data_IF_147529690999
#
_entry.id   IF_147529690999
#
_cell.length_a   1.000
_cell.length_b   1.000
_cell.length_c   1.000
_cell.angle_alpha   90.00
_cell.angle_beta   90.00
_cell.angle_gamma   90.00
#
_symmetry.space_group_name_H-M   'P 1'
#
loop_
_entity.id
_entity.type
_entity.pdbx_description
1 polymer ?
#
# COMPACT_ATOMS: atom_id res chain seq x y z
N UNK A 1 -20.17 77.10 -1.03
CA UNK A 1 -20.34 76.22 0.32
C UNK A 1 -20.92 74.78 -0.58
N UNK A 2 -21.94 74.92 -1.65
CA UNK A 2 -22.61 73.76 -2.01
C UNK A 2 -21.06 72.81 -2.89
N UNK A 3 -20.85 73.22 -3.65
CA UNK A 3 -19.21 72.55 -4.08
C UNK A 3 -18.19 71.77 -3.08
N UNK A 4 -17.98 72.73 -2.20
CA UNK A 4 -17.35 72.05 -1.05
C UNK A 4 -17.74 70.53 -0.60
N UNK A 5 -18.97 71.01 0.29
CA UNK A 5 -20.22 69.77 0.69
C UNK A 5 -19.85 68.91 -0.12
N UNK A 6 -20.31 68.78 -1.49
CA UNK A 6 -20.06 67.66 -2.16
C UNK A 6 -19.19 66.95 -2.22
N UNK A 7 -17.86 67.78 -2.28
CA UNK A 7 -16.62 67.12 -2.38
C UNK A 7 -16.00 66.28 -1.20
N UNK A 8 -16.50 67.10 0.20
CA UNK A 8 -16.31 65.98 1.28
C UNK A 8 -17.09 64.72 1.24
N UNK A 9 -17.89 64.84 0.67
CA UNK A 9 -19.05 63.58 0.50
C UNK A 9 -18.79 62.25 -0.04
N UNK A 10 -18.32 63.26 -1.01
CA UNK A 10 -16.89 61.91 -1.97
C UNK A 10 -15.96 61.46 -1.26
N UNK A 11 -15.22 62.19 -0.61
CA UNK A 11 -14.17 61.86 -0.07
C UNK A 11 -14.47 60.70 1.58
N UNK A 12 -15.94 60.95 1.87
CA UNK A 12 -16.45 59.97 3.00
C UNK A 12 -16.98 58.45 2.29
N UNK A 13 -17.11 58.68 0.86
CA UNK A 13 -17.77 57.73 0.16
C UNK A 13 -16.29 56.83 -0.24
N UNK A 14 -15.37 57.74 -0.67
CA UNK A 14 -14.31 56.87 -0.92
C UNK A 14 -13.76 56.10 -0.46
N UNK A 15 -13.68 57.16 0.80
CA UNK A 15 -12.69 56.29 2.60
C UNK A 15 -13.27 54.91 2.84
N UNK A 16 -14.82 55.16 3.10
CA UNK A 16 -15.49 54.07 3.66
C UNK A 16 -15.36 52.91 2.61
N UNK A 17 -15.48 52.72 1.38
CA UNK A 17 -14.78 51.86 -0.04
C UNK A 17 -14.05 51.12 0.52
N UNK A 18 -12.82 52.01 0.03
CA UNK A 18 -11.51 51.22 0.34
C UNK A 18 -11.44 50.43 2.07
N UNK A 19 -11.84 51.46 3.12
CA UNK A 19 -11.93 50.29 4.43
C UNK A 19 -12.86 48.96 4.38
N UNK A 20 -13.89 49.17 3.51
CA UNK A 20 -14.22 47.88 3.40
C UNK A 20 -13.93 47.12 2.24
N UNK A 21 -12.93 47.69 1.04
CA UNK A 21 -12.39 46.68 0.49
C UNK A 21 -11.25 45.84 1.21
N UNK A 22 -10.45 46.44 2.10
CA UNK A 22 -9.46 46.01 2.88
C UNK A 22 -10.10 45.38 4.59
N UNK A 23 -11.32 45.38 4.57
CA UNK A 23 -11.54 44.85 5.47
C UNK A 23 -12.31 43.12 4.90
N UNK A 24 -12.78 43.24 3.75
CA UNK A 24 -13.57 41.97 2.64
C UNK A 24 -12.14 41.54 2.30
N UNK A 25 -10.88 41.83 2.44
CA UNK A 25 -9.81 41.43 1.38
C UNK A 25 -9.36 40.33 2.91
N UNK A 26 -9.16 41.06 4.33
CA UNK A 26 -8.37 40.71 5.05
C UNK A 26 -9.40 39.30 5.36
N UNK A 27 -10.80 39.33 5.74
CA UNK A 27 -11.85 38.30 6.09
C UNK A 27 -11.25 36.94 5.22
N UNK A 28 -11.61 37.30 3.62
CA UNK A 28 -11.22 36.68 2.52
C UNK A 28 -10.34 35.74 2.95
N UNK A 29 -9.08 36.73 3.08
CA UNK A 29 -7.80 36.15 3.48
C UNK A 29 -7.73 34.81 4.42
N UNK A 30 -8.36 35.44 5.61
CA UNK A 30 -8.26 34.58 6.96
C UNK A 30 -9.33 33.34 6.15
N UNK A 31 -10.27 33.36 6.01
CA UNK A 31 -11.34 32.01 5.23
C UNK A 31 -10.28 31.23 4.51
N UNK A 32 -9.74 31.73 3.26
CA UNK A 32 -8.82 30.93 2.66
C UNK A 32 -7.57 30.68 3.42
N UNK A 33 -7.24 31.04 4.31
CA UNK A 33 -5.82 30.32 5.35
C UNK A 33 -6.85 29.17 5.55
N UNK A 34 -7.94 29.18 6.54
CA UNK A 34 -8.73 28.37 7.40
C UNK A 34 -8.79 26.94 6.55
N UNK A 35 -9.27 27.43 5.01
CA UNK A 35 -9.74 25.97 4.55
C UNK A 35 -8.60 25.94 3.80
N UNK A 36 -7.23 25.85 3.38
CA UNK A 36 -5.93 25.45 3.32
C UNK A 36 -5.50 24.57 4.51
N UNK A 37 -5.66 25.31 5.70
CA UNK A 37 -5.34 24.43 7.33
C UNK A 37 -6.27 23.33 7.31
N UNK A 38 -7.64 23.41 6.96
CA UNK A 38 -8.37 22.77 6.93
C UNK A 38 -8.52 21.10 6.27
N UNK A 39 -8.03 21.79 4.84
CA UNK A 39 -7.53 20.40 3.47
C UNK A 39 -6.49 20.19 4.36
N UNK A 40 -5.67 20.77 4.64
CA UNK A 40 -3.93 20.11 4.91
C UNK A 40 -4.14 18.91 6.23
N UNK A 41 -4.83 19.30 7.04
CA UNK A 41 -5.33 18.69 8.40
C UNK A 41 -6.08 16.92 7.69
N UNK A 42 -7.02 17.23 6.55
CA UNK A 42 -7.70 16.20 5.93
C UNK A 42 -6.83 15.37 4.87
N UNK A 43 -5.98 15.91 4.12
CA UNK A 43 -4.94 15.10 3.86
C UNK A 43 -3.82 14.02 4.84
N UNK A 44 -3.45 14.60 5.90
CA UNK A 44 -3.26 13.93 7.03
C UNK A 44 -3.66 12.83 7.85
N UNK A 45 -5.07 13.21 7.96
CA UNK A 45 -5.90 12.09 8.76
C UNK A 45 -5.90 11.07 7.88
N UNK A 46 -6.04 11.50 6.12
CA UNK A 46 -6.30 10.37 5.36
C UNK A 46 -4.85 9.68 5.13
N UNK A 47 -3.66 9.97 5.51
CA UNK A 47 -2.39 9.64 5.42
C UNK A 47 -2.06 8.82 6.16
N UNK A 48 -2.63 8.77 7.82
CA UNK A 48 -2.84 8.19 8.94
C UNK A 48 -3.55 7.15 8.66
N UNK A 49 -4.81 7.27 8.50
CA UNK A 49 -5.69 6.45 8.07
C UNK A 49 -5.10 5.53 7.04
N UNK A 50 -4.79 5.78 5.92
CA UNK A 50 -3.69 4.97 5.02
C UNK A 50 -2.96 4.22 5.76
N UNK A 51 -2.15 4.82 6.70
CA UNK A 51 -0.78 3.75 7.08
C UNK A 51 -1.37 3.18 8.29
N UNK A 52 -2.44 3.15 8.83
CA UNK A 52 -3.57 2.23 9.83
C UNK A 52 -3.71 0.86 9.25
N UNK A 53 -4.20 1.45 7.94
CA UNK A 53 -4.84 0.39 7.23
C UNK A 53 -3.90 -0.71 6.68
N UNK A 54 -2.45 -0.19 6.51
CA UNK A 54 -1.39 -1.12 5.88
C UNK A 54 -1.09 -2.03 6.86
N UNK A 55 -1.00 -1.94 8.10
CA UNK A 55 -1.05 -2.93 9.51
C UNK A 55 -2.33 -3.75 9.34
N UNK A 56 -2.04 -5.02 8.86
CA UNK A 56 -3.41 -5.85 8.67
C UNK A 56 -3.37 -6.57 10.03
N UNK A 57 -4.49 -5.48 10.81
CA UNK A 57 -4.51 -5.72 12.69
C UNK A 57 -4.45 -7.35 13.22
N UNK A 58 -5.72 -8.06 12.07
CA UNK A 58 -5.80 -9.37 12.15
C UNK A 58 -5.23 -10.44 12.07
N UNK A 59 -4.04 -9.89 11.16
CA UNK A 59 -2.66 -11.23 10.58
C UNK A 59 -1.63 -10.39 12.02
N UNK A 60 -1.42 -9.68 12.74
CA UNK A 60 -0.91 -9.27 13.40
C UNK A 60 -1.62 -10.19 14.90
N UNK A 61 -2.62 -9.72 15.28
CA UNK A 61 -3.16 -10.48 16.38
C UNK A 61 -3.46 -12.39 15.78
N UNK A 62 -3.29 -12.57 14.88
CA UNK A 62 -3.02 -14.43 14.72
C UNK A 62 -1.52 -14.32 14.71
N UNK A 63 -0.72 -13.50 13.92
CA UNK A 63 0.70 -14.42 14.47
C UNK A 63 0.44 -14.23 16.28
N UNK A 64 0.33 -12.95 16.77
CA UNK A 64 1.05 -13.03 18.18
C UNK A 64 0.41 -14.05 18.89
N UNK A 65 -1.24 -14.39 18.82
CA UNK A 65 -1.60 -15.54 19.34
C UNK A 65 -0.72 -17.11 18.59
N UNK A 66 -0.33 -17.69 17.81
CA UNK A 66 0.33 -18.41 17.21
C UNK A 66 1.35 -18.60 18.20
N UNK A 67 2.29 -17.45 18.22
CA UNK A 67 3.25 -17.40 18.95
C UNK A 67 3.19 -17.69 20.41
N UNK A 68 2.41 -17.12 20.63
CA UNK A 68 1.80 -17.51 22.36
C UNK A 68 1.04 -18.96 22.77
N UNK A 69 0.98 -19.21 20.99
CA UNK A 69 0.45 -20.87 21.60
C UNK A 69 1.74 -22.03 21.82
N UNK A 70 2.53 -21.13 20.26
CA UNK A 70 3.89 -22.41 20.80
C UNK A 70 4.94 -21.97 21.79
N UNK A 71 5.26 -20.54 22.36
CA UNK A 71 5.62 -20.30 23.75
C UNK A 71 4.92 -21.44 24.82
N UNK A 72 4.01 -21.51 24.94
CA UNK A 72 3.10 -22.06 25.88
C UNK A 72 3.69 -23.59 25.92
N UNK A 73 3.68 -24.28 24.63
CA UNK A 73 3.86 -25.86 23.97
C UNK A 73 5.13 -25.56 24.29
N UNK A 74 6.27 -24.78 24.92
CA UNK A 74 7.64 -24.56 24.45
C UNK A 74 8.44 -24.75 23.11
N UNK A 75 8.08 -24.80 22.25
CA UNK A 75 8.24 -25.23 20.66
C UNK A 75 9.55 -24.09 20.25
N UNK A 76 10.28 -24.75 19.63
CA UNK A 76 11.42 -24.18 19.00
C UNK A 76 11.82 -23.11 18.26
N UNK A 77 10.16 -23.33 17.56
CA UNK A 77 9.89 -22.09 16.53
C UNK A 77 9.46 -20.82 16.90
N UNK A 78 9.09 -20.28 17.99
CA UNK A 78 8.41 -19.56 18.61
C UNK A 78 9.00 -18.09 18.32
N UNK A 79 11.19 -18.53 18.87
CA UNK A 79 11.88 -17.57 18.51
C UNK A 79 11.90 -16.73 17.11
N UNK A 80 12.27 -17.72 16.03
CA UNK A 80 11.76 -17.53 14.62
C UNK A 80 10.86 -17.30 14.57
N UNK A 81 9.65 -16.88 15.26
CA UNK A 81 8.49 -16.19 14.78
C UNK A 81 8.68 -14.94 15.18
N UNK A 82 9.04 -14.83 16.20
CA UNK A 82 8.98 -13.33 16.91
C UNK A 82 10.28 -12.54 16.24
N UNK A 83 10.88 -13.25 15.55
CA UNK A 83 11.94 -12.42 14.68
C UNK A 83 11.64 -11.99 13.55
N UNK A 84 10.52 -12.96 12.75
CA UNK A 84 10.06 -12.75 11.74
C UNK A 84 9.41 -11.47 11.84
N UNK A 85 8.21 -11.82 12.61
CA UNK A 85 7.43 -10.75 13.27
C UNK A 85 8.00 -9.09 13.23
N UNK A 86 9.07 -9.64 14.14
CA UNK A 86 9.59 -7.96 13.85
C UNK A 86 10.18 -7.24 13.04
N UNK A 87 10.73 -8.40 12.33
CA UNK A 87 11.02 -7.59 10.53
C UNK A 87 10.20 -7.56 10.04
N UNK A 88 9.09 -7.73 9.99
CA UNK A 88 7.67 -7.22 9.10
C UNK A 88 7.23 -6.05 9.84
N UNK A 89 7.15 -5.71 11.09
CA UNK A 89 7.14 -4.65 11.50
C UNK A 89 7.86 -3.18 11.36
N UNK A 90 9.43 -3.58 11.47
CA UNK A 90 10.14 -2.73 11.01
C UNK A 90 10.34 -2.42 9.59
N UNK A 91 9.96 -3.25 8.53
CA UNK A 91 9.76 -2.85 7.43
C UNK A 91 8.48 -1.98 6.81
N UNK A 92 7.26 -2.28 7.96
CA UNK A 92 5.99 -1.30 7.52
C UNK A 92 6.55 -0.09 8.42
N UNK A 93 6.69 0.04 9.12
CA UNK A 93 7.42 1.31 10.27
C UNK A 93 8.29 2.16 9.40
N UNK A 94 9.25 1.56 8.77
CA UNK A 94 10.26 2.50 8.26
C UNK A 94 10.58 2.77 6.71
N UNK A 95 10.01 1.27 6.33
CA UNK A 95 10.17 1.28 4.92
C UNK A 95 8.88 2.34 3.58
N UNK A 96 7.90 2.29 4.73
CA UNK A 96 6.64 2.10 3.83
C UNK A 96 6.68 4.03 3.53
N UNK A 97 7.20 4.78 4.47
CA UNK A 97 7.06 6.48 3.83
C UNK A 97 8.35 6.60 2.81
N UNK A 98 9.46 5.23 2.77
CA UNK A 98 10.03 5.90 1.47
C UNK A 98 9.30 5.71 0.26
N UNK A 99 9.66 6.94 -0.73
CA UNK A 99 9.27 6.64 -2.33
C UNK A 99 9.33 5.37 -2.90
N UNK A 100 10.53 4.92 -2.53
CA UNK A 100 11.27 3.29 -3.22
C UNK A 100 11.96 2.84 -2.28
N UNK A 101 12.30 1.37 -2.49
CA UNK A 101 12.56 0.50 -1.60
C UNK A 101 13.45 -0.90 -2.73
N UNK A 102 14.50 -1.36 -2.65
CA UNK A 102 14.80 -2.43 -3.58
C UNK A 102 14.01 -3.51 -3.26
N UNK A 103 14.20 -4.17 -4.62
CA UNK A 103 13.18 -5.27 -4.86
C UNK A 103 13.28 -6.52 -3.90
N UNK A 104 14.33 -6.89 -3.52
CA UNK A 104 14.92 -7.49 -2.73
C UNK A 104 14.94 -7.31 -1.29
N UNK A 105 14.29 -6.15 -1.21
CA UNK A 105 13.69 -5.78 0.80
C UNK A 105 12.27 -6.45 0.44
N UNK A 106 11.77 -6.08 -0.92
CA UNK A 106 10.17 -6.12 -0.70
C UNK A 106 10.07 -7.62 -0.79
N UNK A 107 11.29 -8.50 -1.27
CA UNK A 107 10.76 -9.94 -1.97
C UNK A 107 11.73 -10.37 -0.25
N UNK A 108 11.96 -9.84 0.40
CA UNK A 108 12.46 -10.54 2.22
C UNK A 108 11.47 -10.37 2.84
N UNK A 109 10.45 -9.13 2.66
CA UNK A 109 9.56 -8.95 3.56
C UNK A 109 8.31 -9.85 2.83
N UNK A 110 8.18 -10.05 1.63
CA UNK A 110 7.09 -10.68 1.37
C UNK A 110 7.46 -12.39 1.60
N UNK A 111 8.56 -12.63 1.70
CA UNK A 111 9.02 -14.32 2.31
C UNK A 111 8.81 -14.57 3.74
N UNK A 112 9.04 -12.86 4.86
CA UNK A 112 9.06 -12.91 6.27
C UNK A 112 7.55 -13.16 6.28
N UNK A 113 6.20 -13.01 5.67
CA UNK A 113 5.29 -12.95 5.91
C UNK A 113 4.97 -14.27 5.12
N UNK A 114 5.19 -15.04 4.64
CA UNK A 114 4.80 -16.39 3.63
C UNK A 114 4.93 -16.97 4.90
N UNK A 115 6.14 -17.15 5.60
CA UNK A 115 6.84 -17.97 6.48
C UNK A 115 6.02 -17.77 8.11
N UNK A 116 5.88 -16.51 7.86
CA UNK A 116 4.57 -17.17 9.35
C UNK A 116 3.11 -17.47 9.05
N UNK A 117 2.84 -17.27 7.85
CA UNK A 117 1.71 -17.79 7.63
C UNK A 117 1.85 -19.51 7.54
N UNK A 118 2.84 -20.03 6.92
CA UNK A 118 3.30 -21.58 6.93
C UNK A 118 3.33 -21.87 8.59
N UNK A 119 4.11 -20.89 9.61
CA UNK A 119 3.86 -21.76 10.57
C UNK A 119 1.96 -21.91 11.08
N UNK A 120 1.61 -20.86 10.78
CA UNK A 120 0.10 -20.23 11.30
C UNK A 120 -0.90 -21.65 10.65
N UNK A 121 -0.60 -22.01 9.29
CA UNK A 121 -1.71 -23.14 8.78
C UNK A 121 -1.28 -24.13 8.70
N UNK A 122 0.22 -24.47 9.08
CA UNK A 122 0.63 -25.83 9.43
C UNK A 122 0.42 -26.27 8.17
N UNK A 123 0.15 -27.72 8.02
CA UNK A 123 0.01 -28.89 6.96
C UNK A 123 -1.21 -28.15 6.08
N UNK A 124 -1.83 -27.08 6.74
CA UNK A 124 -2.74 -27.35 5.63
C UNK A 124 -2.53 -26.02 4.56
N UNK A 125 -0.94 -25.76 4.36
CA UNK A 125 -0.52 -24.55 3.76
C UNK A 125 0.48 -24.90 2.44
N UNK A 126 0.62 -25.07 1.55
CA UNK A 126 1.79 -25.12 0.51
C UNK A 126 2.07 -24.07 -0.32
N UNK A 127 3.06 -23.94 -0.41
CA UNK A 127 3.70 -22.33 -0.51
C UNK A 127 5.35 -22.83 -1.92
N UNK A 128 5.10 -22.63 -2.88
CA UNK A 128 6.51 -22.69 -3.62
C UNK A 128 6.60 -21.36 -4.21
N UNK A 129 7.94 -20.83 -3.98
CA UNK A 129 8.74 -19.58 -4.27
C UNK A 129 9.58 -19.62 -5.41
N UNK A 130 9.70 -19.20 -6.43
CA UNK A 130 10.73 -19.15 -7.74
C UNK A 130 11.53 -17.41 -7.04
N UNK A 131 12.92 -17.21 -7.20
CA UNK A 131 13.14 -15.46 -7.49
C UNK A 131 14.24 -15.92 -8.40
N UNK A 132 14.02 -14.60 -8.93
CA UNK A 132 15.07 -14.97 -10.17
C UNK A 132 15.45 -13.62 -10.45
N UNK A 133 16.35 -12.99 -9.83
CA UNK A 133 16.31 -11.56 -9.60
C UNK A 133 17.94 -11.23 -10.01
N UNK A 134 18.36 -11.08 -11.50
CA UNK A 134 19.70 -10.52 -11.94
C UNK A 134 20.42 -9.29 -11.01
N UNK A 135 19.66 -8.25 -10.92
CA UNK A 135 20.15 -7.04 -10.16
C UNK A 135 19.53 -6.73 -9.35
N UNK A 136 20.47 -6.73 -7.95
CA UNK A 136 19.75 -5.85 -6.31
C UNK A 136 19.86 -5.02 -6.31
N UNK A 137 20.05 -4.13 -7.50
CA UNK A 137 19.61 -2.58 -7.29
C UNK A 137 18.19 -2.15 -7.85
N UNK A 138 17.82 -2.92 -8.35
CA UNK A 138 16.40 -2.19 -9.17
C UNK A 138 15.51 -2.13 -7.35
N UNK A 139 14.95 -0.73 -7.75
CA UNK A 139 14.25 -0.03 -6.60
C UNK A 139 12.55 -0.17 -7.28
N UNK A 140 11.23 -0.48 -6.42
CA UNK A 140 10.16 -0.29 -6.70
C UNK A 140 9.20 0.47 -5.33
N UNK A 141 8.22 0.71 -5.93
CA UNK A 141 7.35 1.13 -4.67
C UNK A 141 7.03 0.02 -3.20
N UNK A 142 7.20 0.48 -2.16
CA UNK A 142 7.58 -0.31 -1.01
C UNK A 142 5.73 -0.73 -0.84
N UNK A 143 5.38 -2.21 -0.25
CA UNK A 143 4.29 -2.68 0.02
C UNK A 143 3.78 -3.00 -0.90
N UNK A 144 4.15 -3.55 -2.31
CA UNK A 144 3.40 -3.41 -3.52
C UNK A 144 3.15 -4.89 -4.18
N UNK A 145 3.86 -5.90 -3.24
CA UNK A 145 4.02 -7.32 -3.90
C UNK A 145 2.78 -7.99 -2.80
N UNK A 146 3.38 -7.36 -1.16
CA UNK A 146 2.00 -8.22 -0.54
C UNK A 146 0.73 -8.24 -0.28
N UNK A 147 0.12 -7.13 -0.85
CA UNK A 147 -1.38 -7.58 -1.13
C UNK A 147 -1.84 -8.50 -2.07
N UNK A 148 -0.71 -9.33 -2.81
CA UNK A 148 -0.73 -9.93 -4.07
C UNK A 148 -1.10 -11.66 -2.61
N UNK A 149 -0.10 -11.52 -2.12
CA UNK A 149 -0.07 -12.81 -1.47
C UNK A 149 -1.05 -12.66 -0.01
N UNK A 150 -1.61 -11.72 -0.07
CA UNK A 150 -2.44 -11.73 1.10
C UNK A 150 -4.11 -11.93 0.55
N UNK A 151 -4.13 -11.58 -0.73
CA UNK A 151 -5.08 -12.08 -1.40
C UNK A 151 -5.51 -13.52 -1.86
N UNK A 152 -4.00 -14.08 -1.89
CA UNK A 152 -3.95 -15.57 -2.19
C UNK A 152 -4.45 -16.69 -1.01
N UNK A 153 -3.88 -16.03 0.06
CA UNK A 153 -4.24 -16.44 1.45
C UNK A 153 -5.55 -16.53 1.94
N UNK A 154 -6.24 -15.47 1.51
CA UNK A 154 -7.57 -15.31 2.38
C UNK A 154 -8.55 -15.78 1.33
N UNK A 155 -8.59 -15.33 -0.08
CA UNK A 155 -9.41 -16.00 -0.73
C UNK A 155 -9.24 -17.60 -1.83
N UNK A 156 -7.99 -18.24 -1.28
CA UNK A 156 -7.56 -19.05 -1.68
C UNK A 156 -8.63 -20.13 -1.20
N UNK A 157 -8.66 -21.06 -2.30
CA UNK A 157 -9.46 -22.54 -1.40
C UNK A 157 -8.42 -23.77 -1.01
N UNK A 158 -9.36 -24.82 0.36
CA UNK A 158 -8.17 -25.64 0.50
C UNK A 158 -8.78 -27.20 -0.71
N UNK A 159 -8.00 -27.39 -1.15
CA UNK A 159 -8.33 -28.49 -2.25
C UNK A 159 -7.17 -29.76 -1.98
N UNK A 160 -8.06 -31.15 -1.47
CA UNK A 160 -7.66 -32.57 -1.26
C UNK A 160 -6.17 -31.81 0.36
N UNK A 161 -7.12 -30.95 1.05
CA UNK A 161 -6.58 -31.01 2.15
C UNK A 161 -5.37 -29.84 2.45
N UNK A 162 -4.61 -29.32 1.59
CA UNK A 162 -4.01 -27.73 1.39
C UNK A 162 -4.51 -26.72 0.23
N UNK A 163 -4.02 -25.96 0.70
CA UNK A 163 -4.46 -24.60 -0.26
C UNK A 163 -2.70 -24.10 -1.21
N UNK A 164 -2.21 -24.56 -2.08
CA UNK A 164 -1.45 -24.52 -2.91
C UNK A 164 -1.27 -22.77 -3.47
N UNK A 165 -0.47 -22.38 -3.16
CA UNK A 165 0.27 -21.42 -3.71
C UNK A 165 1.45 -21.38 -4.13
N UNK A 166 1.77 -20.38 -5.36
CA UNK A 166 3.12 -20.62 -6.15
C UNK A 166 2.93 -19.30 -6.31
N UNK A 167 4.13 -18.79 -5.87
CA UNK A 167 4.74 -17.41 -6.38
C UNK A 167 6.26 -17.50 -6.85
N UNK A 168 6.30 -16.72 -8.08
CA UNK A 168 7.40 -16.69 -9.05
C UNK A 168 7.82 -14.92 -9.69
N UNK A 169 8.98 -14.88 -9.16
CA UNK A 169 9.32 -13.18 -8.98
C UNK A 169 10.78 -12.94 -9.76
N UNK A 170 10.73 -12.62 -11.30
CA UNK A 170 11.73 -12.38 -11.85
C UNK A 170 11.87 -11.14 -12.56
N UNK A 171 13.29 -10.81 -12.77
CA UNK A 171 13.59 -9.58 -13.83
C UNK A 171 14.22 -9.87 -15.07
N UNK A 172 13.74 -9.27 -16.29
CA UNK A 172 14.42 -9.75 -17.29
C UNK A 172 14.65 -8.69 -18.35
N UNK A 173 15.76 -7.99 -18.22
CA UNK A 173 15.96 -6.54 -18.92
C UNK A 173 15.84 -5.54 -17.89
N UNK A 174 14.78 -4.46 -18.43
CA UNK A 174 14.14 -3.41 -17.16
C UNK A 174 12.75 -3.81 -16.94
N UNK A 175 12.24 -4.96 -16.71
CA UNK A 175 11.15 -5.38 -16.21
C UNK A 175 10.96 -6.41 -15.07
N UNK A 176 10.44 -6.25 -14.38
CA UNK A 176 9.33 -6.90 -13.01
C UNK A 176 8.41 -7.79 -13.88
N UNK A 177 8.38 -8.99 -13.46
CA UNK A 177 7.70 -10.23 -14.14
C UNK A 177 7.18 -10.88 -12.31
N UNK A 178 6.03 -10.45 -11.75
CA UNK A 178 6.15 -11.32 -10.64
C UNK A 178 4.43 -11.93 -11.09
N UNK A 179 4.19 -13.17 -10.73
CA UNK A 179 2.87 -14.40 -10.69
C UNK A 179 2.43 -14.75 -9.48
N UNK A 180 1.32 -14.82 -9.04
CA UNK A 180 1.13 -15.70 -8.19
C UNK A 180 -0.84 -16.26 -8.05
N UNK A 181 -0.69 -17.68 -8.35
CA UNK A 181 -1.66 -18.45 -8.23
C UNK A 181 -1.83 -19.14 -6.93
N UNK A 182 -3.09 -19.09 -7.10
CA UNK A 182 -3.72 -19.88 -5.81
C UNK A 182 -4.65 -21.45 -6.34
N UNK A 183 -5.00 -22.29 -5.36
CA UNK A 183 -5.99 -23.11 -5.43
C UNK A 183 -7.27 -21.91 -5.46
N UNK A 184 -8.70 -22.84 -6.13
CA UNK A 184 -9.55 -21.68 -5.93
C UNK A 184 -10.68 -22.79 -6.40
N UNK A 185 -11.81 -23.05 -6.06
CA UNK A 185 -12.81 -23.85 -6.29
C UNK A 185 -13.81 -22.52 -6.94
N UNK A 186 -14.11 -21.27 -6.38
CA UNK A 186 -15.05 -20.11 -6.57
C UNK A 186 -14.23 -20.30 -8.24
N UNK A 187 -15.75 -19.84 -9.43
CA UNK A 187 -15.77 -19.18 -10.43
C UNK A 187 -16.31 -17.94 -9.44
N UNK A 188 -15.20 -16.77 -9.66
CA UNK A 188 -15.62 -15.63 -9.27
C UNK A 188 -16.06 -15.37 -10.13
N UNK A 189 -17.26 -14.75 -10.36
CA UNK A 189 -17.44 -13.80 -11.26
C UNK A 189 -16.39 -12.68 -11.39
N UNK A 190 -15.62 -12.03 -12.44
CA UNK A 190 -14.56 -11.07 -12.53
C UNK A 190 -14.82 -9.76 -12.05
N UNK A 191 -15.83 -9.70 -10.75
CA UNK A 191 -15.66 -8.25 -10.15
C UNK A 191 -14.28 -8.83 -8.97
N UNK A 192 -13.64 -7.38 -9.79
CA UNK A 192 -12.34 -6.90 -8.97
C UNK A 192 -12.19 -6.82 -7.53
N UNK A 193 -12.28 -8.05 -6.96
CA UNK A 193 -12.56 -7.60 -5.37
C UNK A 193 -11.84 -6.02 -5.03
N UNK A 194 -12.58 -5.71 -3.91
CA UNK A 194 -11.98 -4.56 -3.54
C UNK A 194 -10.28 -4.01 -3.25
N UNK A 195 -9.87 -5.38 -2.98
CA UNK A 195 -8.75 -5.50 -3.02
C UNK A 195 -8.01 -5.30 -3.82
N UNK A 196 -8.48 -6.12 -5.41
CA UNK A 196 -7.08 -6.24 -6.67
C UNK A 196 -7.60 -4.25 -7.12
N UNK A 197 -8.75 -3.73 -6.68
CA UNK A 197 -9.45 -2.51 -7.06
C UNK A 197 -8.08 -1.42 -6.78
N UNK A 198 -7.95 -1.55 -5.47
CA UNK A 198 -7.03 -1.08 -4.73
C UNK A 198 -6.10 -1.00 -5.31
N UNK A 199 -4.87 -1.77 -5.65
CA UNK A 199 -3.45 -2.73 -5.98
C UNK A 199 -3.60 -1.98 -7.29
N UNK A 200 -4.99 -1.96 -8.00
CA UNK A 200 -4.93 -1.03 -9.80
C UNK A 200 -4.30 0.51 -9.53
N UNK A 201 -5.23 0.93 -8.58
CA UNK A 201 -5.63 2.56 -8.06
C UNK A 201 -3.83 2.83 -8.07
N UNK A 202 -3.07 2.01 -6.78
CA UNK A 202 -1.84 2.11 -6.88
C UNK A 202 -0.94 2.26 -7.47
N UNK A 203 -0.82 0.90 -8.46
CA UNK A 203 -0.25 0.75 -9.61
C UNK A 203 -0.10 1.86 -11.06
N UNK A 204 -1.77 2.36 -10.84
CA UNK A 204 -1.98 3.50 -11.88
C UNK A 204 -1.06 4.47 -10.94
N UNK A 205 -1.20 5.20 -10.58
CA UNK A 205 -0.48 6.47 -9.45
C UNK A 205 1.19 6.04 -9.79
N UNK A 206 1.97 4.97 -9.08
CA UNK A 206 3.01 4.73 -9.00
C UNK A 206 4.01 4.17 -10.52
N UNK A 207 3.29 3.72 -11.39
CA UNK A 207 3.49 3.29 -12.95
C UNK A 207 2.68 3.48 -13.85
N UNK A 208 2.37 5.00 -13.91
CA UNK A 208 1.25 5.66 -14.92
C UNK A 208 1.84 4.86 -16.28
N UNK A 209 1.08 4.23 -17.03
CA UNK A 209 1.58 3.82 -18.57
C UNK A 209 2.91 2.15 -18.54
N UNK A 210 3.35 2.20 -17.53
CA UNK A 210 4.35 1.25 -17.40
C UNK A 210 3.79 -0.35 -16.77
N UNK A 211 2.82 -0.46 -16.53
CA UNK A 211 2.54 -1.85 -15.97
C UNK A 211 1.01 -2.40 -16.65
N UNK A 212 1.57 -3.88 -16.56
CA UNK A 212 0.28 -4.65 -16.88
C UNK A 212 -0.37 -5.49 -15.48
N UNK A 213 -1.68 -5.69 -15.50
CA UNK A 213 -1.98 -6.34 -14.39
C UNK A 213 -3.27 -7.34 -14.97
N UNK A 214 -2.98 -8.45 -15.19
CA UNK A 214 -4.00 -9.41 -15.57
C UNK A 214 -4.13 -10.71 -14.32
N UNK A 215 -5.52 -11.29 -14.68
CA UNK A 215 -5.76 -11.61 -13.90
C UNK A 215 -6.66 -13.36 -14.81
N UNK A 216 -6.39 -14.43 -14.08
CA UNK A 216 -6.82 -16.08 -15.14
C UNK A 216 -7.82 -16.35 -14.32
N UNK A 217 -8.65 -16.62 -13.95
CA UNK A 217 -9.34 -17.95 -13.23
C UNK A 217 -9.67 -19.09 -14.28
N UNK A 218 -9.39 -20.51 -13.72
CA UNK A 218 -9.87 -21.69 -14.46
C UNK A 218 -10.43 -22.35 -13.14
N UNK A 219 -10.30 -23.66 -13.46
CA UNK A 219 -12.11 -24.43 -12.37
C UNK A 219 -11.00 -24.63 -11.44
N UNK A 220 -10.17 -24.64 -11.03
CA UNK A 220 -9.46 -24.91 -10.09
C UNK A 220 -8.00 -23.97 -9.87
N UNK A 221 -7.94 -22.73 -10.36
CA UNK A 221 -6.75 -22.65 -10.07
C UNK A 221 -7.22 -20.63 -9.94
N UNK A 222 -6.63 -19.49 -9.18
CA UNK A 222 -6.80 -18.07 -9.37
C UNK A 222 -5.20 -17.94 -9.74
N UNK A 223 -5.21 -17.17 -10.82
CA UNK A 223 -3.47 -16.42 -10.79
C UNK A 223 -4.13 -15.17 -11.72
N UNK A 224 -2.89 -14.07 -10.94
CA UNK A 224 -2.61 -12.88 -10.60
C UNK A 224 -1.02 -12.72 -11.72
N UNK A 225 -0.71 -11.78 -12.84
CA UNK A 225 0.70 -11.57 -13.20
C UNK A 225 0.11 -10.04 -13.44
N UNK A 226 1.41 -9.50 -12.77
CA UNK A 226 2.19 -8.32 -12.30
C UNK A 226 3.41 -8.02 -13.55
N UNK A 227 3.29 -7.22 -14.50
CA UNK A 227 4.34 -6.77 -15.53
C UNK A 227 4.75 -5.16 -14.73
N UNK A 228 5.61 -4.99 -14.63
CA UNK A 228 6.15 -3.48 -14.30
C UNK A 228 7.44 -3.18 -15.29
N UNK A 229 7.44 -2.17 -15.97
CA UNK A 229 8.33 -1.82 -17.06
C UNK A 229 9.51 0.01 -16.85
N UNK A 230 10.34 -0.42 -16.97
CA UNK A 230 11.39 0.57 -16.70
C UNK A 230 11.72 1.01 -15.63
N UNK A 231 11.92 0.30 -14.40
CA UNK A 231 12.99 0.44 -13.45
C UNK A 231 13.40 1.67 -13.11
N UNK A 232 13.27 2.34 -12.13
CA UNK A 232 14.64 2.71 -11.28
C UNK A 232 15.57 2.39 -10.53
N UNK A 233 16.78 2.66 -11.17
CA UNK A 233 17.70 1.75 -10.47
C UNK A 233 18.57 2.67 -9.00
N UNK A 234 19.27 2.25 -7.78
CA UNK A 234 19.99 2.89 -7.38
C UNK A 234 21.20 3.28 -8.46
N UNK A 235 21.20 4.83 -8.36
CA UNK A 235 22.37 5.39 -8.62
C UNK A 235 23.76 4.87 -7.79
N UNK A 236 24.62 4.30 -8.60
CA UNK A 236 25.97 4.56 -7.75
C UNK A 236 26.52 6.08 -8.10
N UNK A 237 26.15 6.88 -6.53
CA UNK A 237 27.47 8.30 -6.31
C UNK A 237 28.99 8.01 -6.46
#
# INVERSE_FOLDING_TARGET
FIVLGVYFVVLIVVSLSLVMHNYNSIVNNENLKNKILQTQLQIKDQELRFLKTQIHPHFLFNSLNTIYGFALKKKDEAPEMILKLSNLLDYILYQIEKPQVLLMDEINHLLDYVSLEKMRFHDTLTVETTIKVANHTIQIAPMLLIPFVENAFKHGDIINGSLNVIIDIKTEDDSLFFTIENSSLKEHSINKGIGLENITKRLEMQYPNSYTLETNQTANTFKVALTIRNFKYLKNE
#
